data_IF_575387302810
#
_entry.id   IF_575387302810
#
_cell.length_a   1.000
_cell.length_b   1.000
_cell.length_c   1.000
_cell.angle_alpha   90.00
_cell.angle_beta   90.00
_cell.angle_gamma   90.00
#
_symmetry.space_group_name_H-M   'P 1'
#
loop_
_entity.id
_entity.type
_entity.pdbx_description
1 polymer ?
#
# COMPACT_ATOMS: atom_id res chain seq x y z
N UNK A 1 8.59 19.95 21.67
CA UNK A 1 9.22 18.86 20.64
C UNK A 1 8.77 17.07 21.00
N UNK A 2 8.80 17.02 21.83
CA UNK A 2 8.29 15.32 22.09
C UNK A 2 6.65 15.04 22.14
N UNK A 3 5.83 16.41 22.05
CA UNK A 3 4.32 16.28 22.56
C UNK A 3 3.99 16.27 20.90
N UNK A 4 5.04 16.82 19.91
CA UNK A 4 4.57 16.95 18.69
C UNK A 4 5.01 15.50 17.92
N UNK A 5 6.20 15.23 18.01
CA UNK A 5 6.50 13.58 17.54
C UNK A 5 5.17 12.62 17.99
N UNK A 6 5.05 12.79 19.45
CA UNK A 6 3.55 11.71 19.49
C UNK A 6 2.61 11.78 18.62
N UNK A 7 2.10 13.32 18.66
CA UNK A 7 0.74 13.44 17.54
C UNK A 7 1.04 12.64 16.01
N UNK A 8 2.37 13.07 15.80
CA UNK A 8 2.40 12.82 13.90
C UNK A 8 2.74 11.54 14.48
N UNK A 9 3.07 10.13 15.38
CA UNK A 9 2.42 8.73 15.30
C UNK A 9 1.57 8.59 15.23
N UNK A 10 0.34 9.25 16.48
CA UNK A 10 -0.88 9.13 16.43
C UNK A 10 -1.31 9.11 14.96
N UNK A 11 -1.14 10.13 14.56
CA UNK A 11 -2.06 10.06 13.23
C UNK A 11 -1.97 8.91 11.81
N UNK A 12 -0.94 8.47 12.06
CA UNK A 12 -0.60 6.82 11.44
C UNK A 12 -1.86 5.71 11.54
N UNK A 13 -2.77 6.05 10.98
CA UNK A 13 -3.88 4.71 11.78
C UNK A 13 -4.53 4.22 10.90
N UNK A 14 -4.25 4.26 9.55
CA UNK A 14 -5.16 3.84 8.32
C UNK A 14 -4.34 2.69 7.52
N UNK A 15 -5.11 1.90 7.20
CA UNK A 15 -4.81 0.76 6.09
C UNK A 15 -5.23 0.47 5.28
N UNK A 16 -5.80 0.97 4.14
CA UNK A 16 -6.43 0.46 3.13
C UNK A 16 -6.49 -0.94 2.63
N UNK A 17 -5.20 -1.38 2.38
CA UNK A 17 -5.27 -2.55 2.23
C UNK A 17 -5.18 -4.12 3.04
N UNK A 18 -5.88 -3.65 4.25
CA UNK A 18 -5.76 -4.33 5.08
C UNK A 18 -7.94 -4.61 4.57
N UNK A 19 -8.63 -3.75 3.63
CA UNK A 19 -10.26 -3.34 3.48
C UNK A 19 -10.44 -4.33 2.17
N UNK A 20 -10.80 -6.04 2.41
CA UNK A 20 -11.00 -6.26 0.92
C UNK A 20 -11.76 -7.84 1.59
N UNK A 21 -12.29 -8.39 0.51
CA UNK A 21 -12.69 -9.76 0.54
C UNK A 21 -11.89 -10.54 0.11
N UNK A 22 -11.11 -11.69 1.21
CA UNK A 22 -10.34 -12.71 1.10
C UNK A 22 -10.87 -14.05 0.03
N UNK A 23 -10.32 -13.94 -0.69
CA UNK A 23 -10.61 -15.23 -1.80
C UNK A 23 -9.49 -16.44 -2.79
N UNK A 24 -10.08 -17.37 -2.09
CA UNK A 24 -8.47 -18.03 -2.81
C UNK A 24 -8.38 -18.04 -4.15
N UNK A 25 -7.39 -17.72 -4.57
CA UNK A 25 -6.87 -17.19 -6.34
C UNK A 25 -6.87 -18.89 -6.68
N UNK A 26 -7.30 -19.24 -7.67
CA UNK A 26 -6.63 -20.34 -8.38
C UNK A 26 -5.58 -20.25 -9.30
N UNK A 27 -4.65 -21.00 -9.64
CA UNK A 27 -3.40 -20.29 -10.23
C UNK A 27 -3.59 -19.98 -11.84
N UNK A 28 -4.96 -20.89 -12.35
CA UNK A 28 -5.05 -19.99 -13.72
C UNK A 28 -6.12 -18.70 -13.55
N UNK A 29 -6.76 -18.28 -12.50
CA UNK A 29 -7.14 -17.18 -12.49
C UNK A 29 -6.13 -16.24 -11.68
N UNK A 30 -5.51 -16.09 -11.34
CA UNK A 30 -3.44 -15.55 -11.40
C UNK A 30 -2.78 -15.47 -12.88
N UNK A 31 -2.79 -16.00 -13.84
CA UNK A 31 -2.27 -16.24 -14.65
C UNK A 31 -2.49 -14.99 -15.72
N UNK A 32 -3.99 -14.97 -15.78
CA UNK A 32 -4.47 -13.81 -16.35
C UNK A 32 -4.48 -12.17 -16.24
N UNK A 33 -4.31 -11.90 -15.21
CA UNK A 33 -3.75 -10.86 -14.73
C UNK A 33 -2.97 -10.22 -14.61
N UNK A 34 -2.84 -9.16 -15.76
CA UNK A 34 -1.08 -8.24 -15.84
C UNK A 34 -0.97 -7.68 -14.79
N UNK A 35 1.11 -7.81 -14.74
CA UNK A 35 1.54 -7.02 -13.45
C UNK A 35 1.18 -5.27 -13.80
N UNK A 36 0.81 -4.71 -13.00
CA UNK A 36 0.41 -3.24 -12.90
C UNK A 36 1.49 -2.45 -12.46
N UNK A 37 2.95 -2.56 -12.22
CA UNK A 37 3.81 -1.80 -12.13
C UNK A 37 4.21 -0.98 -12.96
N UNK A 38 3.55 -1.02 -14.17
CA UNK A 38 3.19 -0.20 -15.49
C UNK A 38 2.63 0.10 -15.99
N UNK A 39 1.59 1.19 -15.72
CA UNK A 39 0.19 1.62 -16.77
C UNK A 39 0.62 1.85 -18.18
N UNK A 40 -0.57 1.11 -19.12
CA UNK A 40 -0.19 0.94 -20.11
C UNK A 40 -1.59 0.86 -20.98
N UNK A 41 -2.27 1.57 -21.63
CA UNK A 41 -4.12 1.65 -21.97
C UNK A 41 -4.13 0.00 -22.57
N UNK A 42 -3.18 -0.89 -22.92
CA UNK A 42 -3.52 -2.32 -23.08
C UNK A 42 -3.45 -3.06 -21.72
N UNK A 43 -2.83 -2.54 -20.55
CA UNK A 43 -3.38 -2.88 -19.66
C UNK A 43 -4.08 -3.26 -18.25
N UNK A 44 -4.76 -2.19 -19.37
CA UNK A 44 -5.82 -1.11 -18.52
C UNK A 44 -7.45 -2.21 -19.32
N UNK A 45 -7.32 -1.82 -20.60
CA UNK A 45 -8.17 -3.15 -21.37
C UNK A 45 -8.06 -4.43 -20.73
N UNK A 46 -7.14 -5.06 -20.57
CA UNK A 46 -7.08 -5.93 -19.77
C UNK A 46 -7.65 -6.20 -18.52
N UNK A 47 -7.77 -5.18 -17.78
CA UNK A 47 -8.64 -5.07 -16.58
C UNK A 47 -10.04 -5.31 -16.76
N UNK A 48 -10.81 -4.67 -17.76
CA UNK A 48 -12.21 -4.25 -18.18
C UNK A 48 -13.22 -5.40 -17.98
N UNK A 49 -12.57 -6.89 -18.17
CA UNK A 49 -13.29 -8.33 -17.96
C UNK A 49 -13.42 -8.89 -16.58
N UNK A 50 -12.14 -8.32 -15.76
CA UNK A 50 -12.27 -8.85 -14.47
C UNK A 50 -13.08 -8.90 -13.18
N UNK A 51 -13.24 -9.18 -12.39
CA UNK A 51 -13.90 -9.09 -11.48
C UNK A 51 -13.10 -8.82 -10.22
N UNK A 52 -13.53 -7.20 -9.56
CA UNK A 52 -12.69 -6.63 -8.69
C UNK A 52 -11.65 -7.60 -7.40
N UNK A 53 -12.97 -8.03 -7.08
CA UNK A 53 -12.59 -8.98 -5.90
C UNK A 53 -11.25 -9.82 -6.37
N UNK A 54 -11.23 -9.91 -7.46
CA UNK A 54 -10.22 -11.23 -8.05
C UNK A 54 -8.87 -10.69 -8.14
N UNK A 55 -8.79 -9.14 -8.81
CA UNK A 55 -8.03 -7.82 -8.92
C UNK A 55 -7.20 -7.85 -7.20
N UNK A 56 -8.23 -7.04 -6.31
CA UNK A 56 -7.88 -7.03 -4.88
C UNK A 56 -7.05 -8.25 -4.85
N UNK A 57 -7.61 -9.05 -4.48
CA UNK A 57 -6.58 -10.65 -4.21
C UNK A 57 -5.21 -10.54 -4.85
N UNK A 58 -5.28 -10.58 -5.81
CA UNK A 58 -4.40 -10.93 -6.31
C UNK A 58 -2.67 -9.65 -6.39
N UNK A 59 -3.36 -8.91 -5.56
CA UNK A 59 -2.15 -7.49 -5.32
C UNK A 59 -2.10 -7.14 -3.74
N UNK A 60 -3.09 -7.94 -3.37
CA UNK A 60 -3.24 -7.50 -2.08
C UNK A 60 -2.56 -8.94 -1.02
N UNK A 61 -2.72 -9.93 -1.58
CA UNK A 61 -2.50 -11.01 -1.02
C UNK A 61 -0.61 -11.29 -0.94
N UNK A 62 0.16 -11.16 -2.26
CA UNK A 62 1.32 -10.65 -1.66
C UNK A 62 1.81 -9.94 -1.23
N UNK A 63 1.66 -8.82 -0.89
CA UNK A 63 2.26 -7.36 -0.16
C UNK A 63 1.83 -7.72 1.45
N UNK A 64 0.55 -8.36 1.67
CA UNK A 64 0.23 -9.03 2.96
C UNK A 64 1.63 -10.24 3.04
N UNK A 65 1.57 -11.04 2.41
CA UNK A 65 2.65 -12.16 2.77
C UNK A 65 4.05 -11.93 2.22
N UNK A 66 4.34 -10.88 2.07
CA UNK A 66 5.39 -10.61 2.18
C UNK A 66 6.21 -9.43 3.27
N UNK A 67 5.46 -8.46 3.84
CA UNK A 67 5.02 -7.77 5.37
C UNK A 67 5.35 -9.23 6.19
N UNK A 68 4.32 -10.28 6.39
CA UNK A 68 4.27 -11.07 7.67
C UNK A 68 5.42 -12.03 7.28
N UNK A 69 5.98 -12.29 6.21
CA UNK A 69 7.71 -13.26 5.84
C UNK A 69 8.89 -12.27 6.32
N UNK A 70 8.54 -11.07 5.51
CA UNK A 70 9.70 -10.17 5.45
C UNK A 70 10.15 -9.61 7.52
N UNK A 71 9.20 -9.67 7.65
CA UNK A 71 8.99 -8.97 9.29
C UNK A 71 8.66 -10.33 10.22
N UNK A 72 8.94 -11.32 10.36
CA UNK A 72 8.30 -12.57 11.11
C UNK A 72 7.63 -11.90 12.01
N UNK A 73 6.58 -11.38 10.96
CA UNK A 73 5.20 -11.45 11.93
C UNK A 73 3.85 -12.45 11.75
N UNK A 74 3.45 -12.50 12.87
CA UNK A 74 1.64 -13.40 11.99
C UNK A 74 1.15 -12.64 10.87
N UNK A 75 0.61 -13.63 9.84
CA UNK A 75 -0.25 -13.37 9.11
C UNK A 75 -1.45 -12.21 9.36
N UNK A 76 -1.38 -11.26 8.41
CA UNK A 76 -2.37 -9.93 8.97
C UNK A 76 -3.37 -10.24 8.59
N UNK A 77 -4.35 -9.79 9.63
CA UNK A 77 -5.97 -9.93 9.11
C UNK A 77 -6.61 -9.03 8.69
N UNK A 78 -7.98 -9.30 7.62
CA UNK A 78 -8.20 -8.62 6.60
C UNK A 78 -9.23 -8.09 6.98
N UNK A 79 -10.46 -7.36 6.38
CA UNK A 79 -11.94 -7.19 6.54
C UNK A 79 -12.71 -7.01 5.18
N UNK A 80 -13.72 -7.84 5.07
CA UNK A 80 -14.71 -7.14 3.88
C UNK A 80 -15.46 -6.23 4.12
N UNK A 81 -15.46 -5.52 4.92
CA UNK A 81 -16.23 -4.04 5.52
C UNK A 81 -15.75 -3.33 6.43
N UNK A 82 -15.46 -2.28 5.76
CA UNK A 82 -15.10 -1.26 6.14
C UNK A 82 -15.23 -0.64 7.64
N UNK A 83 -16.21 -0.97 8.06
CA UNK A 83 -17.01 -0.56 9.20
C UNK A 83 -16.67 -1.97 10.56
N UNK A 84 -15.92 -2.78 10.16
CA UNK A 84 -14.90 -3.87 10.74
C UNK A 84 -13.31 -3.58 10.71
N UNK A 85 -13.18 -3.24 12.11
CA UNK A 85 -11.08 -2.66 11.52
C UNK A 85 -10.74 -4.42 12.59
N UNK A 86 -10.25 -4.67 11.26
CA UNK A 86 -9.59 -6.12 11.78
C UNK A 86 -8.28 -5.44 12.84
N UNK A 87 -8.22 -6.75 13.65
CA UNK A 87 -7.99 -6.90 14.90
C UNK A 87 -6.34 -7.72 14.39
N UNK A 88 -5.11 -7.03 14.30
CA UNK A 88 -3.59 -7.61 13.96
C UNK A 88 -3.33 -8.32 15.27
N UNK A 89 -2.45 -9.42 15.13
CA UNK A 89 -2.05 -9.66 16.53
C UNK A 89 -1.12 -9.20 17.09
N UNK A 90 -0.88 -9.03 18.53
CA UNK A 90 0.14 -8.46 19.43
C UNK A 90 1.27 -8.58 18.47
N UNK A 91 2.20 -9.24 18.18
CA UNK A 91 3.17 -9.50 17.20
C UNK A 91 3.50 -8.42 16.16
N UNK A 92 2.59 -8.09 15.35
CA UNK A 92 2.32 -7.15 14.32
C UNK A 92 2.17 -5.79 14.93
N UNK A 93 1.27 -5.42 15.83
CA UNK A 93 0.66 -3.93 16.31
C UNK A 93 2.53 -3.79 17.14
N UNK A 94 3.05 -4.68 17.85
CA UNK A 94 4.69 -4.51 18.57
C UNK A 94 5.73 -4.04 17.54
N UNK A 95 6.20 -4.90 16.47
CA UNK A 95 6.31 -4.60 15.44
C UNK A 95 6.04 -3.04 14.74
N UNK A 96 5.01 -2.92 14.39
CA UNK A 96 4.28 -1.68 13.75
C UNK A 96 5.28 -0.72 14.55
N UNK A 97 4.44 -0.48 15.88
CA UNK A 97 4.95 0.29 16.95
C UNK A 97 6.63 0.68 17.45
N UNK A 98 6.88 -0.64 17.41
CA UNK A 98 8.78 -0.31 17.42
C UNK A 98 9.47 0.54 15.88
N UNK A 99 8.81 -0.38 14.86
CA UNK A 99 9.40 0.60 13.59
C UNK A 99 9.16 2.17 14.04
N UNK A 100 7.80 2.60 14.46
CA UNK A 100 8.02 3.85 14.10
C UNK A 100 8.73 4.20 15.84
N UNK A 101 8.55 3.78 16.35
CA UNK A 101 9.86 4.40 17.81
C UNK A 101 11.25 4.24 17.62
N UNK A 102 11.48 3.69 16.43
CA UNK A 102 12.72 3.48 16.01
C UNK A 102 13.25 4.87 15.21
N UNK A 103 12.01 5.57 14.76
CA UNK A 103 12.20 7.15 13.44
C UNK A 103 12.82 8.02 14.69
N UNK A 104 14.02 8.26 14.00
CA UNK A 104 14.05 10.13 14.29
C UNK A 104 12.96 11.23 13.47
N UNK A 105 12.89 12.30 14.00
CA UNK A 105 11.66 13.37 13.29
C UNK A 105 11.62 12.95 11.89
N UNK A 106 12.98 13.54 11.16
CA UNK A 106 13.11 13.70 9.76
C UNK A 106 12.62 12.39 9.40
N UNK A 107 13.15 10.78 9.49
CA UNK A 107 12.37 9.67 9.17
C UNK A 107 10.96 9.73 9.23
N UNK A 108 10.17 10.03 10.36
CA UNK A 108 8.89 10.41 11.12
C UNK A 108 8.07 11.28 9.49
N UNK A 109 8.47 12.19 9.45
CA UNK A 109 7.74 13.24 8.55
C UNK A 109 7.70 12.27 7.10
N UNK A 110 8.75 12.21 6.39
CA UNK A 110 8.79 10.94 5.38
C UNK A 110 7.85 9.75 5.59
N UNK A 111 7.77 9.32 6.47
CA UNK A 111 6.77 8.27 7.03
C UNK A 111 5.67 8.74 6.82
N UNK A 112 5.47 9.97 7.57
CA UNK A 112 3.94 10.18 7.29
C UNK A 112 3.28 10.92 6.32
N UNK A 113 4.26 11.50 5.22
CA UNK A 113 4.22 11.95 3.80
C UNK A 113 4.12 10.84 3.14
N UNK A 114 4.43 9.78 2.90
CA UNK A 114 4.15 8.26 2.59
C UNK A 114 3.29 7.65 2.45
N UNK A 115 2.83 7.54 3.71
CA UNK A 115 1.69 6.75 4.42
C UNK A 115 0.62 8.35 4.05
N UNK A 116 0.68 9.21 4.02
CA UNK A 116 -0.25 10.08 3.57
C UNK A 116 -1.18 9.42 2.00
N UNK A 117 -0.06 9.12 1.32
CA UNK A 117 -0.16 9.35 -0.34
C UNK A 117 -0.19 7.18 -0.56
N UNK A 118 -0.22 6.82 0.46
CA UNK A 118 -0.42 5.49 0.15
C UNK A 118 -1.82 5.05 0.80
N UNK A 119 -2.70 5.82 1.80
CA UNK A 119 -3.24 5.35 2.91
C UNK A 119 -3.05 4.35 3.59
N UNK A 120 -1.94 3.52 3.68
CA UNK A 120 -1.50 2.18 4.32
C UNK A 120 -0.14 2.20 4.89
N UNK A 121 0.17 1.76 6.23
CA UNK A 121 1.05 1.70 6.57
C UNK A 121 2.26 0.60 6.84
N UNK A 122 1.83 -0.55 5.93
CA UNK A 122 1.96 -1.72 5.24
C UNK A 122 2.94 -1.29 4.31
N UNK A 123 2.25 -1.16 3.34
CA UNK A 123 2.98 -0.12 1.91
C UNK A 123 3.45 0.32 2.45
N UNK A 124 3.94 1.29 3.35
CA UNK A 124 4.50 2.52 3.95
C UNK A 124 6.08 1.94 4.21
N UNK A 125 5.80 0.71 4.81
CA UNK A 125 6.97 0.43 5.53
C UNK A 125 7.49 -0.42 4.54
N UNK A 126 6.66 -1.14 3.71
CA UNK A 126 7.51 -2.28 2.68
C UNK A 126 8.39 -1.14 1.96
N UNK A 127 7.61 0.28 1.57
CA UNK A 127 8.45 0.98 0.31
C UNK A 127 9.34 1.59 0.82
N UNK A 128 9.36 2.42 1.81
CA UNK A 128 10.53 2.86 3.30
C UNK A 128 11.50 1.52 3.12
N UNK A 129 11.74 0.57 3.39
CA UNK A 129 12.50 -0.77 3.08
C UNK A 129 12.69 -0.79 1.73
N UNK A 130 12.65 -0.61 0.58
CA UNK A 130 13.10 -0.82 -0.63
C UNK A 130 12.57 -2.20 -1.19
N UNK A 131 11.43 -2.58 -0.16
CA UNK A 131 10.77 -4.59 -0.41
C UNK A 131 9.86 -4.09 -1.80
N UNK A 132 9.26 -2.90 -1.66
CA UNK A 132 8.75 -2.77 -3.21
C UNK A 132 8.53 -1.66 -4.08
N UNK A 133 8.45 -1.07 -5.39
CA UNK A 133 8.95 -0.10 -6.40
C UNK A 133 7.58 1.01 -5.66
N UNK A 134 7.83 2.35 -5.98
CA UNK A 134 7.57 3.65 -6.00
C UNK A 134 6.01 3.02 -6.98
N UNK A 135 6.55 1.96 -7.85
CA UNK A 135 4.97 1.85 -8.72
C UNK A 135 4.54 1.14 -8.09
N UNK A 136 5.22 0.52 -7.78
CA UNK A 136 3.91 -0.67 -7.02
C UNK A 136 3.42 -0.21 -5.87
N UNK A 137 4.00 0.38 -4.32
CA UNK A 137 3.15 0.97 -3.66
C UNK A 137 1.89 1.81 -4.29
N UNK A 138 2.32 2.55 -5.26
CA UNK A 138 1.25 3.52 -5.83
C UNK A 138 -0.06 2.50 -6.41
N UNK A 139 0.20 1.53 -6.89
CA UNK A 139 -0.92 0.73 -7.73
C UNK A 139 -1.43 -0.26 -6.85
N UNK A 140 -0.97 -0.52 -5.80
CA UNK A 140 -1.67 -1.77 -4.90
C UNK A 140 -2.64 -0.29 -3.75
N UNK A 141 -2.04 0.76 -3.71
CA UNK A 141 -2.44 1.90 -2.56
C UNK A 141 -4.11 2.13 -3.63
N UNK A 142 -4.14 2.11 -4.74
CA UNK A 142 -5.23 2.37 -5.53
C UNK A 142 -5.68 1.68 -5.96
N UNK A 143 -6.00 0.47 -6.01
CA UNK A 143 -6.03 -1.01 -7.17
C UNK A 143 -7.74 -0.44 -7.77
N UNK A 144 -8.90 -0.19 -6.65
CA UNK A 144 -10.14 0.46 -7.39
C UNK A 144 -10.02 1.16 -8.31
N UNK A 145 -9.21 2.26 -7.55
CA UNK A 145 -9.47 3.96 -8.81
C UNK A 145 -8.65 2.90 -10.16
N UNK A 146 -7.81 2.38 -10.27
CA UNK A 146 -7.30 1.73 -11.38
C UNK A 146 -8.22 0.95 -11.86
N UNK A 147 -8.62 -0.29 -10.96
CA UNK A 147 -9.63 -0.81 -11.77
C UNK A 147 -11.23 0.06 -12.77
N UNK A 148 -11.43 0.91 -12.03
CA UNK A 148 -12.63 1.89 -12.27
C UNK A 148 -11.89 2.80 -13.48
N UNK A 149 -10.55 3.11 -13.55
CA UNK A 149 -10.26 4.17 -15.02
C UNK A 149 -10.00 2.93 -16.06
N UNK A 150 -10.10 1.63 -15.78
CA UNK A 150 -9.93 0.51 -16.98
C UNK A 150 -11.29 0.59 -17.27
N UNK A 151 -12.27 0.69 -16.46
CA UNK A 151 -13.71 0.35 -17.12
C UNK A 151 -14.88 1.60 -17.42
N UNK A 152 -14.33 3.01 -17.17
CA UNK A 152 -14.95 3.93 -17.16
C UNK A 152 -14.11 5.03 -18.18
N UNK A 153 -12.55 4.68 -18.42
CA UNK A 153 -11.35 5.77 -19.26
C UNK A 153 -10.85 6.24 -17.99
N UNK A 154 -9.44 6.60 -18.88
CA UNK A 154 -8.79 7.18 -18.00
C UNK A 154 -8.87 8.44 -18.29
N UNK A 155 -8.85 9.66 -17.41
CA UNK A 155 -8.85 11.01 -17.39
C UNK A 155 -7.26 11.80 -16.92
N UNK A 156 -7.08 12.49 -17.89
CA UNK A 156 -6.01 13.62 -17.31
C UNK A 156 -6.09 13.81 -16.06
N UNK A 157 -7.04 13.80 -15.29
CA UNK A 157 -6.34 14.08 -13.86
C UNK A 157 -5.65 13.08 -12.77
N UNK A 158 -6.10 11.56 -13.35
CA UNK A 158 -5.87 10.55 -13.03
C UNK A 158 -3.99 10.40 -13.24
N UNK A 159 -4.04 10.73 -14.76
CA UNK A 159 -2.25 10.58 -14.87
C UNK A 159 -1.57 11.98 -14.24
N UNK A 160 -2.13 12.45 -14.40
CA UNK A 160 -1.52 13.80 -13.45
C UNK A 160 -1.29 13.45 -11.53
N UNK A 161 -2.22 13.49 -11.31
CA UNK A 161 -2.21 12.50 -10.13
C UNK A 161 -1.29 11.65 -9.64
N UNK A 162 -1.28 10.47 -10.45
CA UNK A 162 -0.26 9.31 -10.38
C UNK A 162 1.38 9.80 -10.07
N UNK A 163 1.66 10.79 -11.49
CA UNK A 163 2.98 11.54 -11.80
C UNK A 163 3.22 12.27 -10.14
N UNK A 164 2.23 13.02 -9.88
CA UNK A 164 2.57 13.86 -8.86
C UNK A 164 2.64 12.77 -7.36
N UNK A 165 1.90 11.77 -7.20
CA UNK A 165 2.02 11.13 -5.84
C UNK A 165 3.62 10.35 -6.14
N UNK A 166 3.88 9.89 -7.38
CA UNK A 166 5.24 9.24 -7.50
C UNK A 166 6.37 9.89 -7.51
N UNK A 167 6.50 11.33 -7.82
CA UNK A 167 7.76 12.09 -7.78
C UNK A 167 7.41 12.39 -5.72
N UNK A 168 6.18 12.45 -5.11
CA UNK A 168 6.42 12.41 -3.36
C UNK A 168 6.90 11.66 -3.09
N UNK A 169 6.72 10.39 -3.64
CA UNK A 169 6.84 8.93 -2.73
C UNK A 169 8.89 9.11 -3.17
N UNK A 170 9.46 9.05 -4.05
CA UNK A 170 10.55 9.39 -4.65
C UNK A 170 11.30 10.37 -3.43
N UNK A 171 10.66 11.46 -3.47
CA UNK A 171 10.86 12.63 -2.60
C UNK A 171 11.15 12.21 -1.34
N UNK A 172 10.67 11.28 -0.97
CA UNK A 172 10.30 11.12 0.76
C UNK A 172 11.26 10.12 1.21
N UNK A 173 11.32 9.04 -0.11
CA UNK A 173 12.36 7.78 0.14
C UNK A 173 13.53 8.84 -0.05
N UNK A 174 14.09 9.41 -0.73
CA UNK A 174 15.32 10.02 -0.78
C UNK A 174 15.95 10.60 0.52
N UNK A 175 14.95 11.56 0.97
CA UNK A 175 14.95 12.56 2.23
C UNK A 175 14.72 11.37 3.66
N UNK A 176 13.65 10.45 3.58
CA UNK A 176 14.03 8.64 4.93
C UNK A 176 15.96 8.59 4.79
N UNK A 177 16.30 8.43 3.44
CA UNK A 177 17.23 7.92 3.15
C UNK A 177 18.64 8.32 3.58
N UNK A 178 18.71 9.53 3.35
CA UNK A 178 19.45 10.47 3.40
C UNK A 178 20.09 11.23 5.34
N UNK A 179 18.51 10.83 5.74
CA UNK A 179 18.52 11.26 7.49
C UNK A 179 18.16 9.64 8.27
N UNK A 180 18.90 8.70 7.42
CA UNK A 180 18.74 7.69 8.29
C UNK A 180 20.48 7.13 8.92
#
# INVERSE_FOLDING_TARGET
MLDHVKRLKESIRTDTVLFFEKVDLSAHMASSIPDLDHLSDSKLDSLKDLDLNLVQNFFFNPVLELFSSSFNVSELVTSDNISKIPHQSPDTLSFINSFLDSLNPFQLISTLSTHHNLKSIILTILFLKDLISSHRALRVSRIEETFQSSNWGVTDTFELEESNILSQLNSCLNFYKLNS
#
